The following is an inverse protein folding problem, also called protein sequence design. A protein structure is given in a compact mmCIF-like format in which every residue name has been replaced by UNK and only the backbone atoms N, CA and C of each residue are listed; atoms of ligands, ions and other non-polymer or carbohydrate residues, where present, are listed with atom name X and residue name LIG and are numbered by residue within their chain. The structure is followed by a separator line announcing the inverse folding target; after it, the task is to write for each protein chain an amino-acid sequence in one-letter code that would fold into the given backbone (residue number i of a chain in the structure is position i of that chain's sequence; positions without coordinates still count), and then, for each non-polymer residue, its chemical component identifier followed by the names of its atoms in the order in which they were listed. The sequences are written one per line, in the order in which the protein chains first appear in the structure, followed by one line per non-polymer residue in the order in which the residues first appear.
data_IF_859866263006
#
_entry.id   IF_859866263006
#
_cell.length_a   1.000
_cell.length_b   1.000
_cell.length_c   1.000
_cell.angle_alpha   90.00
_cell.angle_beta   90.00
_cell.angle_gamma   90.00
#
_symmetry.space_group_name_H-M   'P 1'
#
loop_
_entity.id
_entity.type
_entity.pdbx_description
1 polymer ?
#
# COMPACT_ATOMS: atom_id res chain seq x y z
N UNK A 1 9.89 14.28 15.37
CA UNK A 1 10.61 14.03 13.88
C UNK A 1 11.80 12.88 13.62
N UNK A 2 12.50 12.54 14.63
CA UNK A 2 13.38 11.15 14.06
C UNK A 2 12.69 9.76 13.62
N UNK A 3 11.43 9.78 13.78
CA UNK A 3 10.96 8.30 13.39
C UNK A 3 10.15 8.93 11.82
N UNK A 4 10.08 10.08 11.38
CA UNK A 4 9.61 10.37 10.22
C UNK A 4 10.93 10.06 9.24
N UNK A 5 12.01 10.16 9.44
CA UNK A 5 13.29 9.98 8.51
C UNK A 5 13.72 7.92 8.60
N UNK A 6 12.97 7.47 9.58
CA UNK A 6 12.96 6.08 9.85
C UNK A 6 11.65 5.25 9.07
N UNK A 7 10.50 5.74 9.45
CA UNK A 7 9.37 5.16 8.43
C UNK A 7 9.20 5.63 7.23
N UNK A 8 9.80 6.65 7.08
CA UNK A 8 9.96 6.95 5.04
C UNK A 8 10.98 6.38 4.51
N UNK A 9 12.68 6.03 5.10
CA UNK A 9 13.69 4.96 4.89
C UNK A 9 12.77 3.87 4.61
N UNK A 10 12.41 3.49 5.73
CA UNK A 10 11.88 1.91 5.88
C UNK A 10 10.50 1.53 4.56
N UNK A 11 9.74 2.24 4.69
CA UNK A 11 8.70 2.00 3.39
C UNK A 11 9.24 2.14 1.93
N UNK A 12 10.30 3.44 2.24
CA UNK A 12 11.38 3.16 0.41
C UNK A 12 11.72 2.14 0.19
N UNK A 13 12.54 2.13 1.16
CA UNK A 13 12.81 0.48 0.87
C UNK A 13 12.00 -0.62 0.63
N UNK A 14 10.95 -0.57 0.99
CA UNK A 14 9.83 -2.01 1.31
C UNK A 14 8.98 -1.80 -0.30
N UNK A 15 8.89 -0.56 -0.75
CA UNK A 15 8.29 -0.64 -1.67
C UNK A 15 9.22 -0.46 -3.35
N UNK A 16 10.84 -0.46 -2.91
CA UNK A 16 11.51 -0.69 -3.96
C UNK A 16 10.82 -1.94 -4.96
N UNK A 17 11.00 -1.75 -5.87
CA UNK A 17 10.54 -2.55 -7.16
C UNK A 17 9.41 -3.18 -6.85
N UNK A 18 8.59 -2.90 -6.13
CA UNK A 18 7.25 -3.71 -6.41
C UNK A 18 6.36 -3.65 -8.00
N UNK A 19 5.35 -3.83 -7.85
CA UNK A 19 4.62 -4.06 -9.38
C UNK A 19 4.09 -2.82 -9.44
N UNK A 20 3.69 -2.06 -8.42
CA UNK A 20 3.48 -0.31 -9.18
C UNK A 20 4.04 0.27 -9.91
N UNK A 21 5.51 0.51 -9.59
CA UNK A 21 6.69 0.55 -9.91
C UNK A 21 6.64 0.32 -11.26
N UNK A 22 6.68 -1.05 -12.03
CA UNK A 22 6.80 -1.25 -13.07
C UNK A 22 5.67 -0.87 -13.77
N UNK A 23 4.11 -0.77 -13.64
CA UNK A 23 3.11 -0.26 -14.16
C UNK A 23 3.26 1.10 -14.10
N UNK A 24 3.85 1.67 -13.00
CA UNK A 24 3.77 3.46 -13.77
C UNK A 24 5.44 3.18 -14.71
N UNK A 25 6.13 2.48 -14.73
CA UNK A 25 7.08 2.64 -16.19
C UNK A 25 6.46 2.43 -16.96
N UNK A 26 5.66 1.33 -17.13
CA UNK A 26 4.95 0.60 -18.49
C UNK A 26 3.70 1.98 -18.98
N UNK A 27 3.13 2.67 -18.22
CA UNK A 27 2.63 3.95 -18.37
C UNK A 27 3.33 4.75 -19.13
N UNK A 28 4.10 5.32 -18.04
CA UNK A 28 5.17 6.30 -19.02
C UNK A 28 5.54 6.35 -20.23
N UNK A 29 5.95 5.13 -20.48
CA UNK A 29 6.59 4.56 -21.97
C UNK A 29 5.36 4.85 -23.06
N UNK A 30 4.28 4.94 -22.62
CA UNK A 30 3.04 4.03 -23.30
C UNK A 30 2.39 5.71 -23.69
N UNK A 31 2.05 6.89 -22.25
CA UNK A 31 1.43 8.24 -22.47
C UNK A 31 2.34 9.07 -21.88
N UNK A 32 3.65 8.91 -21.75
CA UNK A 32 4.29 9.98 -21.44
C UNK A 32 4.46 9.80 -20.01
N UNK A 33 5.64 10.80 -19.36
CA UNK A 33 6.18 10.68 -18.14
C UNK A 33 5.56 11.57 -17.50
N UNK A 34 4.70 12.78 -17.69
CA UNK A 34 3.89 13.66 -17.17
C UNK A 34 2.87 12.85 -16.61
N UNK A 35 2.01 12.28 -17.21
CA UNK A 35 0.85 11.83 -17.38
C UNK A 35 0.57 10.82 -16.45
N UNK A 36 1.81 9.77 -17.05
CA UNK A 36 2.07 8.64 -15.68
C UNK A 36 2.49 8.99 -14.28
N UNK A 37 3.32 9.76 -14.03
CA UNK A 37 3.71 11.01 -12.74
C UNK A 37 2.72 11.29 -11.98
N UNK A 38 1.37 11.85 -12.65
CA UNK A 38 -0.02 12.71 -12.38
C UNK A 38 -0.82 11.78 -11.67
N UNK A 39 -0.67 10.43 -12.78
CA UNK A 39 -1.37 9.40 -12.79
C UNK A 39 -1.16 8.31 -11.21
N UNK A 40 0.05 8.08 -11.45
CA UNK A 40 0.34 7.33 -9.89
C UNK A 40 0.34 7.92 -8.69
N UNK A 41 0.38 9.01 -8.63
CA UNK A 41 -0.01 10.18 -7.13
C UNK A 41 -1.07 10.67 -7.52
N UNK A 42 -2.10 10.48 -7.94
CA UNK A 42 -3.63 10.55 -7.88
C UNK A 42 -3.68 9.24 -7.46
N UNK A 43 -3.67 8.07 -8.03
CA UNK A 43 -4.13 6.48 -7.84
C UNK A 43 -3.63 6.47 -6.47
N UNK A 44 -2.75 6.71 -5.95
CA UNK A 44 -1.65 6.46 -4.65
C UNK A 44 -2.44 7.08 -2.96
N UNK A 45 -2.47 8.78 -3.89
CA UNK A 45 -3.24 9.18 -3.15
C UNK A 45 -4.74 9.11 -3.08
N UNK A 46 -5.70 8.66 -3.68
CA UNK A 46 -7.17 8.27 -3.79
C UNK A 46 -7.26 7.29 -2.69
N UNK A 47 -6.09 5.64 -2.77
CA UNK A 47 -6.19 4.46 -2.21
C UNK A 47 -5.84 4.71 -0.87
N UNK A 48 -5.05 5.55 -0.76
CA UNK A 48 -4.54 6.04 0.88
C UNK A 48 -5.59 6.55 1.52
N UNK A 49 -6.18 7.95 0.68
CA UNK A 49 -7.32 8.51 1.27
C UNK A 49 -8.71 7.81 1.82
N UNK A 50 -9.01 7.06 0.66
CA UNK A 50 -10.28 5.57 0.78
C UNK A 50 -9.69 4.54 2.17
N UNK A 51 -9.00 4.44 2.07
CA UNK A 51 -8.23 3.33 3.32
C UNK A 51 -8.47 4.32 4.13
N UNK A 52 -7.60 5.53 4.63
CA UNK A 52 -7.71 6.18 5.81
C UNK A 52 -9.10 6.33 6.33
N UNK A 53 -10.15 6.85 5.19
CA UNK A 53 -11.47 7.18 5.87
C UNK A 53 -11.84 5.66 6.03
N UNK A 54 -11.91 4.47 5.29
CA UNK A 54 -12.49 3.29 5.84
C UNK A 54 -11.87 3.11 7.44
N UNK A 55 -10.62 3.03 7.10
CA UNK A 55 -10.11 2.73 8.86
C UNK A 55 -10.39 3.29 10.03
N UNK A 56 -10.50 4.81 9.69
CA UNK A 56 -11.18 5.84 10.68
C UNK A 56 -12.65 5.34 11.06
N UNK A 57 -13.86 5.04 9.95
CA UNK A 57 -14.83 4.74 9.97
C UNK A 57 -14.84 3.32 11.01
N UNK A 58 -13.93 2.19 10.99
CA UNK A 58 -14.56 0.92 11.50
C UNK A 58 -13.45 1.05 12.77
N UNK A 59 -12.41 1.75 12.88
CA UNK A 59 -12.07 1.99 14.25
C UNK A 59 -12.79 2.58 15.25
N UNK A 60 -14.19 3.66 15.10
CA UNK A 60 -15.12 3.83 16.12
C UNK A 60 -15.84 2.91 16.09
N UNK A 61 -16.12 1.56 15.30
CA UNK A 61 -17.36 0.84 15.71
C UNK A 61 -16.58 -0.78 16.34
N UNK A 62 -15.59 -1.00 15.72
CA UNK A 62 -14.15 -1.84 16.32
C UNK A 62 -13.66 -1.88 17.56
N UNK A 63 -13.47 -3.14 18.17
CA UNK A 63 -12.70 -2.94 19.49
C UNK A 63 -11.12 -3.48 18.27
N UNK A 64 -10.14 -2.59 18.72
CA UNK A 64 -8.46 -2.36 17.85
C UNK A 64 -8.17 -3.89 18.35
N UNK A 65 -8.50 -4.67 19.21
CA UNK A 65 -8.00 -6.09 19.01
C UNK A 65 -8.20 -7.04 18.16
N UNK A 66 -9.35 -6.68 18.13
CA UNK A 66 -10.16 -7.41 16.90
C UNK A 66 -9.61 -7.01 15.28
N UNK A 67 -9.34 -5.44 14.94
CA UNK A 67 -8.52 -5.29 13.72
C UNK A 67 -7.44 -5.80 13.46
N UNK A 68 -6.49 -5.84 15.20
CA UNK A 68 -5.00 -6.50 14.84
C UNK A 68 -5.38 -7.76 14.60
N UNK A 69 -5.92 -8.92 15.32
CA UNK A 69 -6.07 -10.16 15.53
C UNK A 69 -6.56 -10.27 13.71
N UNK A 70 -7.52 -9.72 13.02
CA UNK A 70 -7.91 -9.78 11.78
C UNK A 70 -6.97 -9.30 10.91
N UNK A 71 -6.12 -8.28 10.87
CA UNK A 71 -4.72 -8.04 10.04
C UNK A 71 -3.63 -8.95 10.53
N UNK A 72 -3.05 -9.60 11.28
CA UNK A 72 -2.59 -10.93 11.82
C UNK A 72 -2.65 -12.15 10.91
N UNK A 73 -4.30 -12.47 10.89
CA UNK A 73 -4.75 -13.62 9.95
C UNK A 73 -4.55 -13.34 8.59
N UNK A 74 -4.97 -11.65 8.33
CA UNK A 74 -4.42 -12.01 6.64
C UNK A 74 -3.32 -11.94 6.07
N UNK A 75 -2.41 -11.40 6.93
CA UNK A 75 -0.72 -11.73 6.88
C UNK A 75 -0.40 -12.99 7.03
N UNK A 76 -1.38 -13.81 7.53
CA UNK A 76 -0.55 -15.08 7.46
C UNK A 76 -1.03 -15.85 6.32
N UNK A 77 -2.78 -15.61 5.93
CA UNK A 77 -2.77 -16.04 4.18
C UNK A 77 -2.20 -15.66 3.63
N UNK A 78 -1.92 -14.54 3.25
CA UNK A 78 -1.29 -14.10 2.06
C UNK A 78 0.27 -14.70 1.93
N UNK A 79 0.80 -14.61 3.26
CA UNK A 79 2.13 -15.36 3.49
C UNK A 79 1.85 -16.78 2.82
N UNK A 80 0.85 -17.02 3.53
CA UNK A 80 1.04 -18.86 2.98
C UNK A 80 0.90 -19.14 1.52
N UNK A 81 -0.56 -18.18 1.26
CA UNK A 81 -0.38 -18.04 -0.47
C UNK A 81 0.00 -17.64 -1.51
N UNK A 82 1.41 -17.12 -1.18
CA UNK A 82 2.37 -16.57 -1.71
C UNK A 82 3.83 -17.59 -1.59
N UNK A 83 3.46 -18.35 -0.20
CA UNK A 83 4.41 -19.61 -0.60
C UNK A 83 4.36 -20.77 -1.21
N UNK A 84 2.88 -20.87 -1.33
CA UNK A 84 1.80 -21.93 -2.53
C UNK A 84 2.36 -21.47 -4.15
N UNK A 85 2.82 -20.46 -4.26
CA UNK A 85 2.54 -19.35 -5.22
C UNK A 85 1.41 -19.53 -5.93
N UNK A 86 0.21 -18.98 -4.89
CA UNK A 86 -1.41 -18.67 -6.05
C UNK A 86 -1.03 -17.28 -5.90
N UNK A 87 0.11 -16.45 -5.43
CA UNK A 87 -0.37 -14.78 -5.53
C UNK A 87 1.21 -14.21 -5.65
#
# INVERSE_FOLDING_TARGET
MENLIAVFVVIFLAELGDKTQLTTIAFASKYGWKTAFLGAILGLAAVNFIGALLGDAIGDVLPMELIHKGAGVLFIVFGVLMLLGKL
#
